data_IF_582952056253
#
_entry.id   IF_582952056253
#
_cell.length_a   1.000
_cell.length_b   1.000
_cell.length_c   1.000
_cell.angle_alpha   90.00
_cell.angle_beta   90.00
_cell.angle_gamma   90.00
#
_symmetry.space_group_name_H-M   'P 1'
#
loop_
_entity.id
_entity.type
_entity.pdbx_description
1 polymer ?
#
# COMPACT_ATOMS: atom_id res chain seq x y z
N UNK A 1 6.51 15.85 -8.92
CA UNK A 1 5.49 15.15 -8.76
C UNK A 1 5.90 13.46 -7.84
N UNK A 2 4.73 12.94 -7.30
CA UNK A 2 4.77 11.64 -7.20
C UNK A 2 5.56 10.43 -7.17
N UNK A 3 5.69 10.47 -8.85
CA UNK A 3 6.55 9.52 -9.24
C UNK A 3 8.04 9.92 -9.09
N UNK A 4 8.49 11.23 -8.62
CA UNK A 4 10.14 11.44 -8.91
C UNK A 4 10.56 10.78 -7.22
N UNK A 5 9.50 10.48 -6.28
CA UNK A 5 9.78 10.03 -4.88
C UNK A 5 9.41 8.68 -4.91
N UNK A 6 9.63 7.34 -5.63
CA UNK A 6 9.78 6.39 -5.52
C UNK A 6 10.48 5.69 -6.97
N UNK A 7 10.99 4.48 -6.60
CA UNK A 7 11.78 3.54 -7.91
C UNK A 7 10.20 2.86 -8.24
N UNK A 8 9.48 2.92 -7.90
CA UNK A 8 8.33 2.22 -8.87
C UNK A 8 7.45 3.31 -9.53
N UNK A 9 8.52 4.48 -10.24
CA UNK A 9 8.02 5.60 -11.14
C UNK A 9 7.05 4.90 -12.27
N UNK A 10 7.17 4.17 -13.24
CA UNK A 10 6.66 3.83 -13.71
C UNK A 10 5.35 2.62 -13.77
N UNK A 11 5.23 2.53 -12.63
CA UNK A 11 4.01 2.21 -12.19
C UNK A 11 3.01 3.35 -11.94
N UNK A 12 3.33 4.30 -11.03
CA UNK A 12 2.43 5.20 -10.92
C UNK A 12 2.68 6.28 -12.03
N UNK A 13 3.06 6.32 -12.88
CA UNK A 13 2.87 7.20 -14.21
C UNK A 13 1.97 6.17 -15.14
N UNK A 14 1.96 5.19 -15.36
CA UNK A 14 0.75 4.44 -16.01
C UNK A 14 0.07 3.83 -15.45
N UNK A 15 -0.39 4.43 -13.84
CA UNK A 15 -1.67 4.08 -12.90
C UNK A 15 -2.59 4.98 -13.50
N UNK A 16 -3.67 4.96 -13.66
CA UNK A 16 -4.79 5.60 -13.41
C UNK A 16 -5.35 6.38 -12.46
N UNK A 17 -5.02 5.61 -11.32
CA UNK A 17 -5.30 5.97 -9.71
C UNK A 17 -4.42 5.81 -9.12
N UNK A 18 -3.68 6.46 -8.01
CA UNK A 18 -3.18 6.33 -7.13
C UNK A 18 -4.21 6.99 -5.59
N UNK A 19 -4.54 5.65 -4.18
CA UNK A 19 -4.83 5.82 -3.07
C UNK A 19 -3.61 6.20 -2.46
N UNK A 20 -3.42 7.23 -1.68
CA UNK A 20 -2.21 7.42 -0.30
C UNK A 20 -3.47 7.58 0.91
N UNK A 21 -2.57 6.10 1.48
CA UNK A 21 -3.52 5.68 2.98
C UNK A 21 -2.69 6.37 4.01
N UNK A 22 -3.06 6.96 4.83
CA UNK A 22 -2.49 8.05 5.38
C UNK A 22 -2.94 7.16 6.98
N UNK A 23 -1.95 7.42 7.97
CA UNK A 23 -2.02 7.16 9.76
C UNK A 23 -3.11 8.57 10.33
N UNK A 24 -3.79 8.75 10.79
CA UNK A 24 -4.28 10.02 11.18
C UNK A 24 -3.95 10.11 13.09
N UNK A 25 -2.77 10.78 13.21
CA UNK A 25 -2.37 10.83 14.76
C UNK A 25 -3.17 11.13 15.67
N UNK A 26 -3.87 11.58 15.45
CA UNK A 26 -4.78 12.74 16.27
C UNK A 26 -5.63 11.76 17.20
N UNK A 27 -5.91 10.36 16.04
CA UNK A 27 -7.15 9.43 16.28
C UNK A 27 -6.47 8.47 16.66
N UNK A 28 -4.84 8.25 17.06
CA UNK A 28 -4.72 7.22 17.30
C UNK A 28 -4.74 6.27 18.88
N UNK A 29 -4.55 5.18 19.67
CA UNK A 29 -4.77 4.96 20.57
C UNK A 29 -3.41 3.75 20.98
N UNK A 30 -3.43 3.07 19.93
CA UNK A 30 -2.05 1.56 20.30
C UNK A 30 -1.53 1.86 19.12
N UNK A 31 0.23 2.15 18.71
CA UNK A 31 0.50 1.96 17.58
C UNK A 31 0.43 0.71 16.69
N UNK A 32 0.74 -0.33 17.31
CA UNK A 32 0.77 -1.68 17.12
C UNK A 32 -0.36 -2.10 16.31
N UNK A 33 -1.62 -1.94 17.09
CA UNK A 33 -2.66 -2.23 16.59
C UNK A 33 -2.99 -1.47 15.31
N UNK A 34 -3.30 -0.28 15.32
CA UNK A 34 -3.40 1.11 14.62
C UNK A 34 -2.69 0.90 13.22
N UNK A 35 -1.40 0.35 13.08
CA UNK A 35 -0.77 -0.13 12.12
C UNK A 35 -1.05 -1.64 11.41
N UNK A 36 -1.63 -2.53 12.37
CA UNK A 36 -2.35 -3.74 11.98
C UNK A 36 -3.84 -3.54 11.26
N UNK A 37 -4.14 -2.67 11.59
CA UNK A 37 -5.84 -2.22 11.14
C UNK A 37 -5.57 -1.76 9.49
N UNK A 38 -4.36 -0.67 9.57
CA UNK A 38 -4.24 -0.05 7.96
C UNK A 38 -4.00 -0.89 7.31
N UNK A 39 -3.00 -1.88 7.88
CA UNK A 39 -2.71 -3.22 6.62
C UNK A 39 -3.38 -3.92 6.30
N UNK A 40 -4.75 -4.55 7.04
CA UNK A 40 -5.96 -4.96 7.03
C UNK A 40 -6.81 -4.26 6.02
N UNK A 41 -6.29 -3.08 6.18
CA UNK A 41 -7.88 -1.99 5.29
C UNK A 41 -6.82 -2.24 3.85
N UNK A 42 -5.85 -1.74 3.60
CA UNK A 42 -4.89 -1.96 2.42
C UNK A 42 -5.24 -3.46 2.02
N UNK A 43 -4.97 -4.17 2.83
CA UNK A 43 -5.16 -5.79 1.87
C UNK A 43 -6.99 -5.89 1.61
N UNK A 44 -7.41 -4.86 2.05
CA UNK A 44 -9.54 -5.17 1.73
C UNK A 44 -9.10 -4.34 0.18
N UNK A 45 -8.45 -3.06 0.30
CA UNK A 45 -8.33 -2.74 -1.16
C UNK A 45 -7.88 -3.76 -2.43
N UNK A 46 -6.94 -3.80 -2.17
CA UNK A 46 -6.40 -5.29 -3.15
C UNK A 46 -7.43 -6.14 -3.46
N UNK A 47 -8.23 -6.61 -2.32
CA UNK A 47 -8.71 -7.96 -2.62
C UNK A 47 -10.17 -7.13 -3.74
N UNK A 48 -10.74 -5.94 -3.21
CA UNK A 48 -11.47 -5.25 -3.65
C UNK A 48 -11.07 -4.71 -5.13
N UNK A 49 -10.35 -4.27 -5.93
CA UNK A 49 -9.72 -3.85 -7.07
C UNK A 49 -9.39 -5.14 -7.94
N UNK A 50 -9.36 -6.56 -7.14
CA UNK A 50 -9.10 -7.60 -7.82
C UNK A 50 -10.52 -8.39 -8.52
N UNK A 51 -11.39 -8.40 -7.00
CA UNK A 51 -13.32 -8.91 -7.62
C UNK A 51 -13.29 -7.60 -8.56
N UNK A 52 -12.98 -6.32 -9.02
CA UNK A 52 -13.45 -5.44 -10.50
C UNK A 52 -12.57 -5.84 -11.28
N UNK A 53 -11.91 -6.79 -11.14
CA UNK A 53 -11.16 -7.05 -12.92
C UNK A 53 -9.86 -5.80 -12.71
N UNK A 54 -9.47 -5.77 -12.15
CA UNK A 54 -8.24 -4.69 -11.97
C UNK A 54 -7.20 -5.16 -11.69
N UNK A 55 -6.51 -4.32 -11.71
CA UNK A 55 -4.79 -4.69 -10.82
C UNK A 55 -4.29 -3.44 -10.00
N UNK A 56 -3.68 -4.17 -9.10
CA UNK A 56 -3.31 -3.00 -8.19
C UNK A 56 -2.53 -3.61 -7.37
N UNK A 57 -1.49 -2.36 -7.15
CA UNK A 57 -0.40 -2.61 -6.77
C UNK A 57 0.24 -1.95 -5.29
N UNK A 58 0.55 -2.44 -4.10
CA UNK A 58 0.86 -1.49 -2.67
C UNK A 58 1.99 -1.28 -2.84
N UNK A 59 2.41 -0.57 -2.65
CA UNK A 59 3.91 0.43 -2.70
C UNK A 59 4.44 0.68 -1.44
N UNK A 60 4.95 0.32 -1.01
CA UNK A 60 6.10 0.39 0.54
C UNK A 60 6.76 1.16 0.42
N UNK A 61 7.97 1.01 -0.93
CA UNK A 61 8.95 1.47 -0.97
C UNK A 61 9.15 3.37 -0.63
N UNK A 62 8.32 3.91 -1.69
CA UNK A 62 7.88 4.95 -1.50
C UNK A 62 7.69 5.67 -0.04
N UNK A 63 7.76 5.08 1.27
CA UNK A 63 7.94 5.62 2.48
C UNK A 63 9.12 5.86 3.06
N UNK A 64 10.32 5.89 2.70
CA UNK A 64 11.55 6.32 2.14
C UNK A 64 11.36 7.73 2.09
N UNK A 65 10.66 8.33 1.57
CA UNK A 65 9.68 9.91 1.08
C UNK A 65 8.44 10.45 1.82
N UNK A 66 8.59 9.10 2.63
CA UNK A 66 6.89 9.79 3.69
C UNK A 66 6.37 11.27 3.52
N UNK A 67 7.43 11.66 4.35
CA UNK A 67 7.41 13.45 4.72
C UNK A 67 7.42 14.35 3.34
N UNK A 68 8.10 13.86 2.14
CA UNK A 68 7.85 14.90 1.15
C UNK A 68 6.58 14.69 0.27
N UNK A 69 6.42 13.33 0.50
CA UNK A 69 5.09 12.40 -0.35
C UNK A 69 3.89 13.35 0.37
N UNK A 70 3.75 13.32 1.49
CA UNK A 70 2.68 14.50 2.34
C UNK A 70 2.63 15.57 2.13
N UNK A 71 3.72 16.39 2.20
CA UNK A 71 3.79 17.77 1.37
C UNK A 71 3.39 17.87 0.58
N UNK A 72 3.59 17.04 -0.62
CA UNK A 72 3.76 17.20 -2.11
C UNK A 72 1.63 17.18 -2.28
N UNK A 73 0.87 16.38 -1.67
CA UNK A 73 -0.24 16.21 -1.33
C UNK A 73 -0.98 16.97 -0.32
N UNK A 74 -0.42 17.88 0.32
CA UNK A 74 -0.75 19.13 0.85
C UNK A 74 -1.01 17.90 2.47
N UNK A 75 -0.77 17.41 2.99
CA UNK A 75 -1.04 16.60 4.44
C UNK A 75 -1.16 17.01 5.27
N UNK A 76 -1.84 17.15 6.82
CA UNK A 76 -1.25 17.95 7.68
C UNK A 76 -0.57 17.05 8.54
N UNK A 77 0.56 17.95 9.40
CA UNK A 77 1.40 16.99 10.38
C UNK A 77 1.10 15.97 10.70
N UNK A 78 -0.28 15.92 11.53
CA UNK A 78 -0.76 14.66 11.74
C UNK A 78 -0.99 13.76 11.42
N UNK A 79 -0.50 13.69 9.62
CA UNK A 79 -0.98 12.63 8.99
C UNK A 79 0.11 11.78 8.29
N UNK A 80 0.55 10.77 8.77
CA UNK A 80 1.45 9.68 8.54
C UNK A 80 1.12 8.61 7.55
N UNK A 81 1.80 8.88 5.83
CA UNK A 81 1.79 8.42 5.00
C UNK A 81 1.72 6.57 5.46
N UNK A 82 1.29 5.61 5.19
CA UNK A 82 1.35 4.15 5.35
C UNK A 82 1.84 3.53 4.25
N UNK A 83 0.80 4.25 3.18
CA UNK A 83 1.35 3.30 1.42
C UNK A 83 0.84 4.06 0.25
N UNK A 84 1.34 3.77 -0.21
CA UNK A 84 0.34 4.74 -1.98
C UNK A 84 0.18 2.89 -2.54
N UNK A 85 -1.67 3.28 -2.55
CA UNK A 85 -2.02 1.96 -3.38
C UNK A 85 -2.57 2.50 -5.06
N UNK A 86 -1.36 1.96 -6.29
CA UNK A 86 -1.84 2.25 -7.36
C UNK A 86 -2.78 1.26 -8.28
N UNK A 87 -3.50 1.70 -9.11
CA UNK A 87 -4.04 0.49 -9.64
C UNK A 87 -4.87 1.17 -11.20
N UNK A 88 -5.26 0.15 -11.80
CA UNK A 88 -6.08 0.43 -13.17
C UNK A 88 -6.38 -0.66 -14.11
N UNK A 89 -6.51 -0.96 -15.20
CA UNK A 89 -7.04 -1.85 -15.66
C UNK A 89 -5.47 -2.33 -16.07
N UNK A 90 -5.89 -4.08 -15.76
CA UNK A 90 -4.57 -4.76 -16.39
C UNK A 90 -3.74 -4.77 -17.96
N UNK A 91 -2.79 -4.11 -18.30
CA UNK A 91 -2.17 -4.30 -19.69
C UNK A 91 -1.51 -5.77 -19.87
N UNK A 92 -1.00 -6.53 -18.81
CA UNK A 92 -0.02 -7.97 -18.65
C UNK A 92 -0.51 -8.22 -17.26
N UNK A 93 -0.94 -9.70 -17.16
CA UNK A 93 -1.07 -10.44 -16.07
C UNK A 93 0.21 -10.20 -15.15
N UNK A 94 0.34 -10.12 -13.58
CA UNK A 94 1.52 -10.57 -13.20
C UNK A 94 1.87 -12.13 -13.13
N UNK A 95 3.53 -12.47 -13.25
CA UNK A 95 3.52 -13.72 -12.82
C UNK A 95 3.16 -14.10 -11.31
N UNK A 96 3.11 -15.56 -11.17
CA UNK A 96 2.86 -16.12 -9.67
C UNK A 96 3.98 -15.58 -9.05
N UNK A 97 3.99 -15.11 -7.80
CA UNK A 97 4.84 -15.08 -6.69
C UNK A 97 5.02 -16.62 -6.05
N UNK A 98 6.63 -16.39 -5.18
CA UNK A 98 6.74 -17.46 -4.45
C UNK A 98 6.30 -17.82 -2.80
N UNK A 99 5.88 -18.87 -2.24
CA UNK A 99 5.66 -18.71 -1.49
C UNK A 99 6.43 -19.94 -0.27
N UNK A 100 6.72 -19.72 0.49
CA UNK A 100 7.40 -20.77 1.44
C UNK A 100 6.06 -21.74 1.70
N UNK A 101 6.34 -22.97 1.88
CA UNK A 101 5.20 -23.74 2.74
C UNK A 101 4.42 -23.84 3.66
N UNK A 102 3.52 -23.74 4.05
CA UNK A 102 2.81 -23.22 5.13
C UNK A 102 3.13 -24.01 6.56
N UNK A 103 3.83 -25.25 6.43
CA UNK A 103 4.42 -26.06 7.75
C UNK A 103 5.68 -25.21 7.86
N UNK A 104 6.09 -24.71 7.04
CA UNK A 104 7.27 -23.55 7.94
C UNK A 104 7.34 -22.98 8.82
N UNK A 105 5.70 -21.88 8.94
CA UNK A 105 5.01 -20.69 9.44
C UNK A 105 3.75 -21.32 10.83
N UNK A 106 3.97 -22.33 10.54
CA UNK A 106 3.27 -22.88 11.76
C UNK A 106 4.10 -23.42 12.71
N UNK A 107 3.93 -23.00 14.12
CA UNK A 107 5.10 -23.53 15.52
C UNK A 107 4.64 -24.46 15.54
N UNK A 108 2.84 -25.11 15.45
CA UNK A 108 2.26 -26.19 16.01
C UNK A 108 0.92 -26.31 15.48
N UNK A 109 0.48 -27.65 15.42
CA UNK A 109 -0.57 -27.67 15.28
C UNK A 109 -1.48 -28.84 16.38
N UNK A 110 -2.94 -28.29 16.28
CA UNK A 110 -3.63 -29.45 17.23
C UNK A 110 -4.26 -30.44 16.36
#
# INVERSE_FOLDING_TARGET
SLATLTHSRSIIQGAPVCIAVFLDHSRVYDRTKDLQAVGACIQNMLLTIHSLGLGGIWLGEILKNKEKVAELLGAGKDLELMAVVAFGHLGKRPGDGERDSLDKRIFFRR
#
